data_IF_973878287757
#
_entry.id   IF_973878287757
#
_cell.length_a   1.000
_cell.length_b   1.000
_cell.length_c   1.000
_cell.angle_alpha   90.00
_cell.angle_beta   90.00
_cell.angle_gamma   90.00
#
_symmetry.space_group_name_H-M   'P 1'
#
loop_
_entity.id
_entity.type
_entity.pdbx_description
1 polymer ?
#
# COMPACT_ATOMS: atom_id res chain seq x y z
N UNK A 1 57.52 -57.53 -14.20
CA UNK A 1 58.60 -56.17 -13.38
C UNK A 1 58.36 -55.41 -14.22
N UNK A 2 57.74 -54.12 -12.87
CA UNK A 2 57.78 -53.43 -12.28
C UNK A 2 57.20 -51.86 -14.04
N UNK A 3 56.03 -51.78 -13.26
CA UNK A 3 55.50 -50.36 -13.75
C UNK A 3 55.40 -49.48 -12.59
N UNK A 4 56.33 -48.47 -13.12
CA UNK A 4 56.89 -47.29 -12.59
C UNK A 4 55.32 -46.06 -12.55
N UNK A 5 54.93 -45.74 -11.36
CA UNK A 5 53.78 -44.66 -10.86
C UNK A 5 54.60 -43.33 -11.39
N UNK A 6 53.47 -42.25 -12.54
CA UNK A 6 53.91 -41.05 -12.01
C UNK A 6 52.41 -40.61 -12.10
N UNK A 7 52.18 -39.72 -11.01
CA UNK A 7 50.96 -39.03 -10.84
C UNK A 7 51.06 -37.47 -11.45
N UNK A 8 50.60 -37.04 -12.24
CA UNK A 8 50.19 -35.09 -12.36
C UNK A 8 48.87 -34.98 -11.69
N UNK A 9 48.90 -34.63 -11.02
CA UNK A 9 47.23 -33.34 -10.65
C UNK A 9 48.01 -32.35 -11.36
N UNK A 10 46.72 -31.69 -12.39
CA UNK A 10 46.56 -30.39 -12.65
C UNK A 10 45.52 -29.61 -11.69
N UNK A 11 45.79 -28.48 -11.48
CA UNK A 11 45.12 -27.59 -10.84
C UNK A 11 44.96 -26.42 -11.49
N UNK A 12 43.20 -26.17 -11.97
CA UNK A 12 42.75 -25.36 -12.42
C UNK A 12 42.67 -23.99 -11.70
N UNK A 13 43.93 -22.91 -11.55
CA UNK A 13 43.62 -21.43 -11.34
C UNK A 13 42.22 -20.90 -11.71
N UNK A 14 41.73 -20.84 -10.64
CA UNK A 14 40.12 -19.88 -10.47
C UNK A 14 40.69 -18.69 -10.69
N UNK A 15 40.69 -17.63 -11.68
CA UNK A 15 40.54 -15.91 -10.95
C UNK A 15 39.15 -15.51 -10.81
N UNK A 16 39.15 -15.09 -9.81
CA UNK A 16 37.33 -14.65 -9.10
C UNK A 16 37.79 -13.28 -9.00
N UNK A 17 37.01 -12.86 -10.04
CA UNK A 17 36.51 -11.12 -11.12
C UNK A 17 35.73 -10.64 -9.49
N UNK A 18 36.50 -10.04 -8.88
CA UNK A 18 35.42 -9.05 -7.67
C UNK A 18 34.24 -8.22 -8.43
N UNK A 19 33.43 -8.63 -9.01
CA UNK A 19 32.40 -7.38 -9.49
C UNK A 19 31.98 -6.49 -7.88
N UNK A 20 32.45 -5.67 -7.91
CA UNK A 20 31.98 -4.71 -6.53
C UNK A 20 30.61 -4.42 -6.80
N UNK A 21 29.82 -4.64 -5.72
CA UNK A 21 28.06 -3.98 -5.47
C UNK A 21 28.30 -3.02 -5.15
N UNK A 22 28.07 -2.03 -5.77
CA UNK A 22 27.35 -1.07 -5.34
C UNK A 22 25.74 -0.78 -4.86
N UNK A 23 25.80 -0.74 -3.85
CA UNK A 23 24.36 -0.75 -3.30
C UNK A 23 24.45 0.48 -3.67
N UNK A 24 23.49 1.30 -4.08
CA UNK A 24 22.51 2.14 -4.56
C UNK A 24 21.57 1.78 -3.55
N UNK A 25 21.33 2.37 -2.03
CA UNK A 25 20.39 2.68 -1.12
C UNK A 25 19.33 3.05 -1.63
N UNK A 26 18.34 2.47 -1.95
CA UNK A 26 16.91 3.28 -2.71
C UNK A 26 16.55 3.98 -1.75
N UNK A 27 15.58 4.73 -1.24
CA UNK A 27 14.47 5.24 -1.03
C UNK A 27 14.10 3.83 0.21
N UNK A 28 14.47 4.38 1.84
CA UNK A 28 14.13 2.88 2.86
C UNK A 28 12.49 2.52 2.98
N UNK A 29 12.92 0.83 2.38
CA UNK A 29 11.66 0.67 2.68
C UNK A 29 10.45 0.76 3.32
N UNK A 30 10.68 1.33 4.37
CA UNK A 30 9.54 1.90 5.73
C UNK A 30 8.73 3.08 4.87
N UNK A 31 8.83 3.56 3.95
CA UNK A 31 8.25 4.42 2.96
C UNK A 31 7.18 3.97 2.28
N UNK A 32 7.40 2.52 1.71
CA UNK A 32 6.41 1.58 1.27
C UNK A 32 5.42 0.77 1.60
N UNK A 33 5.32 1.28 2.95
CA UNK A 33 4.54 0.08 3.93
C UNK A 33 3.48 0.58 3.79
N UNK A 34 2.29 -0.79 4.29
CA UNK A 34 0.91 0.37 4.14
C UNK A 34 0.72 1.28 5.75
N UNK A 35 1.20 0.72 6.40
CA UNK A 35 1.40 1.79 7.74
C UNK A 35 2.15 2.95 7.36
N UNK A 36 3.10 3.29 6.86
CA UNK A 36 3.43 4.12 6.77
C UNK A 36 2.65 5.12 5.76
N UNK A 37 2.26 4.56 4.34
CA UNK A 37 1.15 5.24 3.83
C UNK A 37 -0.21 5.81 4.36
N UNK A 38 -0.84 4.93 5.52
CA UNK A 38 -1.51 4.94 6.20
C UNK A 38 -1.38 6.51 7.43
N UNK A 39 -0.29 6.31 7.66
CA UNK A 39 0.04 7.43 8.89
C UNK A 39 0.41 9.06 8.18
N UNK A 40 0.88 8.57 7.01
CA UNK A 40 1.69 10.04 6.40
C UNK A 40 0.30 10.54 5.36
N UNK A 41 -0.40 10.04 4.97
CA UNK A 41 -1.18 10.61 4.15
C UNK A 41 -2.62 9.96 3.80
N UNK A 42 -3.22 9.06 4.50
CA UNK A 42 -4.80 8.62 5.18
C UNK A 42 -4.84 9.20 6.35
N UNK A 43 -4.53 8.88 7.25
CA UNK A 43 -4.56 9.53 8.56
C UNK A 43 -4.95 10.83 8.45
N UNK A 44 -3.85 11.83 7.96
CA UNK A 44 -4.09 13.50 8.01
C UNK A 44 -5.26 13.93 7.10
N UNK A 45 -6.25 12.93 6.33
CA UNK A 45 -7.10 13.02 5.68
C UNK A 45 -8.31 13.55 6.72
N UNK A 46 -8.06 12.41 7.33
CA UNK A 46 -9.47 12.13 8.58
C UNK A 46 -9.44 13.36 9.62
N UNK A 47 -8.01 13.79 10.04
CA UNK A 47 -8.15 14.72 10.85
C UNK A 47 -7.78 15.90 10.11
N UNK A 48 -8.32 16.01 8.80
CA UNK A 48 -8.06 17.67 8.62
C UNK A 48 -9.27 18.58 9.13
N UNK A 49 -8.86 19.53 9.40
CA UNK A 49 -10.03 21.07 9.60
C UNK A 49 -10.64 21.56 8.60
N UNK A 50 -9.85 21.41 7.31
CA UNK A 50 -10.27 21.87 6.05
C UNK A 50 -11.30 20.88 5.41
N UNK A 51 -11.81 21.14 5.05
CA UNK A 51 -13.13 19.91 4.09
C UNK A 51 -12.19 18.81 3.62
N UNK A 52 -12.80 17.86 3.26
CA UNK A 52 -11.71 16.94 2.84
C UNK A 52 -13.52 15.81 1.59
N UNK A 53 -12.67 15.14 0.46
CA UNK A 53 -13.32 14.36 -0.26
C UNK A 53 -14.65 13.78 0.21
N UNK A 54 -14.00 12.92 1.45
CA UNK A 54 -14.32 12.25 2.85
C UNK A 54 -15.91 12.70 3.47
N UNK A 55 -15.79 14.10 3.47
CA UNK A 55 -16.89 14.54 4.49
C UNK A 55 -18.25 14.91 3.37
N UNK A 56 -17.74 15.21 1.66
CA UNK A 56 -18.55 14.68 0.97
C UNK A 56 -18.89 13.67 0.72
N UNK A 57 -18.68 12.58 0.74
CA UNK A 57 -19.26 11.53 0.20
C UNK A 57 -20.58 11.07 1.31
N UNK A 58 -21.53 11.42 1.28
CA UNK A 58 -22.73 11.89 1.20
C UNK A 58 -23.82 10.91 0.89
N UNK A 59 -23.12 9.75 0.11
CA UNK A 59 -23.86 8.97 -0.48
C UNK A 59 -24.17 7.45 0.13
N UNK A 60 -25.75 7.47 0.19
CA UNK A 60 -25.93 6.21 0.88
C UNK A 60 -26.32 5.86 2.44
N UNK A 61 -25.70 7.43 3.14
CA UNK A 61 -25.84 7.47 4.58
C UNK A 61 -24.88 6.87 4.94
N UNK A 62 -23.91 6.88 5.13
CA UNK A 62 -22.52 6.07 5.17
C UNK A 62 -21.67 7.53 5.45
N UNK A 63 -21.24 7.73 6.46
CA UNK A 63 -20.44 8.70 6.43
C UNK A 63 -19.40 7.90 6.86
N UNK A 64 -17.95 8.31 5.66
CA UNK A 64 -16.90 7.56 5.61
C UNK A 64 -16.28 7.77 6.82
N UNK A 65 -15.81 8.60 7.85
CA UNK A 65 -15.45 8.78 8.71
C UNK A 65 -15.72 7.71 9.97
N UNK A 66 -17.07 6.86 9.81
CA UNK A 66 -17.69 5.99 10.50
C UNK A 66 -16.47 4.48 10.15
N UNK A 67 -16.37 4.88 8.99
CA UNK A 67 -15.47 3.27 8.84
C UNK A 67 -13.75 3.59 9.20
N UNK A 68 -13.20 4.50 9.90
CA UNK A 68 -11.97 5.16 9.90
C UNK A 68 -11.66 4.72 11.44
N UNK A 69 -11.10 3.73 11.96
CA UNK A 69 -11.18 3.31 13.01
C UNK A 69 -9.76 3.55 13.44
N UNK A 70 -8.70 3.44 14.97
CA UNK A 70 -8.16 4.09 15.48
C UNK A 70 -6.60 3.48 15.04
N UNK A 71 -6.70 2.22 14.10
CA UNK A 71 -5.53 2.08 13.21
C UNK A 71 -5.72 0.88 12.01
N UNK A 72 -4.48 0.98 11.26
CA UNK A 72 -4.93 0.80 9.71
C UNK A 72 -5.65 -0.68 9.71
N UNK A 73 -5.69 -1.37 11.06
CA UNK A 73 -5.83 -3.04 10.54
C UNK A 73 -7.63 -2.48 10.35
N UNK A 74 -8.37 -1.87 11.64
CA UNK A 74 -9.56 -1.74 12.17
C UNK A 74 -10.09 -1.03 10.96
N UNK A 75 -9.59 -0.14 10.20
CA UNK A 75 -9.61 0.46 8.98
C UNK A 75 -10.20 -0.30 7.79
N UNK A 76 -8.70 -0.63 7.70
CA UNK A 76 -8.80 -1.94 6.53
C UNK A 76 -9.79 -2.78 6.75
N UNK A 77 -9.89 -3.37 7.46
CA UNK A 77 -11.49 -4.68 8.06
C UNK A 77 -12.73 -3.55 7.51
N UNK A 78 -12.50 -2.79 8.20
CA UNK A 78 -14.07 -2.13 8.48
C UNK A 78 -14.40 -1.59 7.30
N UNK A 79 -13.46 -0.85 6.29
CA UNK A 79 -14.09 -0.80 4.70
C UNK A 79 -14.14 -2.08 3.86
N UNK A 80 -13.83 -3.06 3.92
CA UNK A 80 -13.57 -4.46 3.21
C UNK A 80 -15.13 -5.05 3.49
N UNK A 81 -15.63 -5.13 5.16
CA UNK A 81 -16.66 -5.75 5.48
C UNK A 81 -18.00 -4.95 5.22
N UNK A 82 -17.93 -3.96 4.64
CA UNK A 82 -18.65 -2.73 3.82
C UNK A 82 -19.06 -2.90 2.30
N UNK A 83 -17.75 -3.75 1.35
CA UNK A 83 -17.35 -3.48 0.19
C UNK A 83 -17.06 -2.59 -0.31
N UNK A 84 -16.29 -1.40 0.32
CA UNK A 84 -15.47 -0.24 0.36
C UNK A 84 -14.30 -0.41 -0.78
N UNK A 85 -13.47 -1.41 -0.09
CA UNK A 85 -12.49 -2.10 -0.38
C UNK A 85 -12.33 -3.52 -1.48
N UNK A 86 -12.10 -3.69 -2.21
CA UNK A 86 -12.03 -4.84 -3.37
C UNK A 86 -10.58 -5.12 -2.98
N UNK A 87 -10.45 -6.94 -2.30
CA UNK A 87 -9.17 -7.17 -2.20
C UNK A 87 -8.20 -7.85 -3.55
N UNK A 88 -9.53 -8.52 -4.15
CA UNK A 88 -9.01 -9.26 -5.76
C UNK A 88 -8.53 -8.39 -6.48
N UNK A 89 -9.13 -6.99 -6.44
CA UNK A 89 -8.92 -5.94 -7.74
C UNK A 89 -9.06 -4.60 -6.64
N UNK A 90 -7.92 -4.09 -6.11
CA UNK A 90 -7.62 -3.28 -5.66
C UNK A 90 -7.91 -2.05 -5.71
N UNK A 91 -7.75 -1.45 -7.25
CA UNK A 91 -7.88 -0.20 -7.91
C UNK A 91 -9.18 0.02 -8.49
N UNK A 92 -10.46 -1.18 -7.89
CA UNK A 92 -11.75 -1.12 -8.76
C UNK A 92 -12.71 -0.71 -7.14
N UNK A 93 -12.07 -0.58 -5.87
CA UNK A 93 -12.93 -0.47 -4.89
C UNK A 93 -13.44 0.78 -5.10
N UNK A 94 -14.47 0.73 -4.61
CA UNK A 94 -15.86 1.68 -4.53
C UNK A 94 -15.41 3.18 -3.98
N UNK A 95 -14.19 3.31 -3.15
CA UNK A 95 -14.25 4.28 -2.17
C UNK A 95 -13.20 5.22 -3.12
N UNK A 96 -12.62 4.65 -4.38
CA UNK A 96 -11.84 5.16 -5.07
C UNK A 96 -12.53 5.93 -5.95
N UNK A 97 -13.91 5.08 -6.50
CA UNK A 97 -14.91 5.77 -7.72
C UNK A 97 -15.10 7.38 -6.44
N UNK A 98 -15.69 7.14 -5.09
CA UNK A 98 -16.58 8.28 -4.65
C UNK A 98 -15.64 9.71 -4.24
N UNK A 99 -14.27 8.94 -4.06
CA UNK A 99 -13.40 10.24 -3.75
C UNK A 99 -12.93 10.90 -5.00
N UNK A 100 -13.09 9.94 -6.55
CA UNK A 100 -13.01 10.53 -7.70
C UNK A 100 -14.37 11.72 -8.37
N UNK A 101 -15.56 11.59 -7.37
CA UNK A 101 -16.97 11.89 -8.25
C UNK A 101 -16.95 13.79 -7.95
N UNK A 102 -16.97 14.44 -8.56
CA UNK A 102 -17.19 15.81 -8.54
C UNK A 102 -18.78 15.58 -8.57
N UNK A 103 -19.14 16.54 -7.48
CA UNK A 103 -20.92 17.25 -7.11
C UNK A 103 -21.07 18.03 -8.52
N UNK A 104 -22.46 17.78 -8.48
CA UNK A 104 -22.91 18.82 -9.68
C UNK A 104 -23.23 20.21 -9.38
N UNK A 105 -23.29 20.76 -7.81
CA UNK A 105 -22.66 21.98 -7.82
C UNK A 105 -22.13 22.28 -6.64
N UNK A 106 -21.08 23.44 -6.75
CA UNK A 106 -19.85 24.06 -6.86
C UNK A 106 -19.61 23.66 -4.89
N UNK A 107 -18.48 23.18 -4.72
CA UNK A 107 -17.92 22.75 -3.59
C UNK A 107 -16.69 23.85 -2.91
N UNK A 108 -16.57 23.31 -1.76
CA UNK A 108 -15.05 23.56 -1.07
C UNK A 108 -13.57 22.95 -1.59
N UNK A 109 -14.18 21.41 -2.47
CA UNK A 109 -13.01 20.73 -2.82
C UNK A 109 -12.69 20.83 -3.62
N UNK A 110 -11.53 21.18 -4.42
CA UNK A 110 -10.43 21.32 -5.54
C UNK A 110 -10.46 19.80 -6.33
N UNK A 111 -10.70 19.81 -7.47
CA UNK A 111 -10.18 18.39 -8.30
C UNK A 111 -8.26 18.63 -7.84
N UNK A 112 -7.62 18.99 -7.05
CA UNK A 112 -6.47 18.77 -6.93
C UNK A 112 -6.79 18.08 -5.99
N UNK A 113 -7.20 18.40 -4.64
CA UNK A 113 -7.67 18.03 -3.28
C UNK A 113 -7.66 16.10 -3.51
N UNK A 114 -9.27 16.09 -4.91
CA UNK A 114 -9.64 14.84 -4.60
C UNK A 114 -8.74 13.99 -5.41
N UNK A 115 -7.62 14.52 -6.55
CA UNK A 115 -6.72 13.75 -6.84
C UNK A 115 -5.71 13.13 -5.99
N UNK A 116 -5.26 14.15 -5.08
CA UNK A 116 -4.53 13.75 -3.90
C UNK A 116 -5.11 12.49 -2.84
N UNK A 117 -6.65 13.22 -2.67
CA UNK A 117 -7.01 11.86 -1.70
C UNK A 117 -7.18 10.89 -2.76
N UNK A 118 -7.53 10.81 -3.95
CA UNK A 118 -7.50 9.23 -4.72
C UNK A 118 -5.91 8.56 -4.10
N UNK A 119 -5.24 9.28 -5.07
CA UNK A 119 -3.93 8.49 -5.30
C UNK A 119 -3.05 8.29 -3.41
N UNK A 120 -3.60 9.12 -2.73
CA UNK A 120 -3.57 8.48 -1.01
C UNK A 120 -4.25 6.81 -0.76
N UNK A 121 -5.33 7.02 -1.12
CA UNK A 121 -6.46 5.79 -0.67
C UNK A 121 -5.94 4.97 -1.70
N UNK A 122 -5.59 4.88 -2.99
CA UNK A 122 -4.81 4.42 -4.56
C UNK A 122 -3.70 3.37 -3.59
N UNK A 123 -2.84 4.29 -3.39
CA UNK A 123 -1.32 3.86 -2.58
C UNK A 123 -1.60 3.21 -1.43
N UNK A 124 -2.54 2.91 -0.55
CA UNK A 124 -2.48 2.48 0.48
C UNK A 124 -3.62 1.12 0.25
N UNK A 125 -4.58 1.08 -0.24
CA UNK A 125 -5.14 -0.05 -0.51
C UNK A 125 -4.23 -1.00 -1.54
N UNK A 126 -3.51 -0.46 -2.39
CA UNK A 126 -2.37 -1.45 -2.96
C UNK A 126 -1.27 -2.02 -1.92
N UNK A 127 -1.11 -1.18 -1.27
CA UNK A 127 -0.10 -1.46 0.36
C UNK A 127 -0.57 -2.40 0.31
N UNK A 128 -1.77 -2.42 0.93
CA UNK A 128 -2.98 -3.02 2.63
C UNK A 128 -3.02 -3.99 1.84
N UNK A 129 -3.56 -4.62 0.52
CA UNK A 129 -4.11 -5.75 0.39
C UNK A 129 -2.44 -6.97 -0.41
N UNK A 130 -1.32 -6.32 0.07
CA UNK A 130 0.04 -7.09 0.25
C UNK A 130 0.51 -6.92 1.41
N UNK A 131 -0.04 -6.71 2.34
CA UNK A 131 0.05 -6.98 3.96
C UNK A 131 -0.66 -8.15 4.62
N UNK A 132 0.00 -9.21 4.87
CA UNK A 132 -0.55 -10.65 5.60
C UNK A 132 -1.20 -10.22 6.91
N UNK A 133 -1.09 -8.98 7.70
CA UNK A 133 -1.59 -8.64 8.60
C UNK A 133 -2.66 -7.97 8.95
N UNK A 134 -3.25 -7.60 7.42
CA UNK A 134 -4.37 -6.73 7.21
C UNK A 134 -5.65 -7.76 6.61
N UNK A 135 -4.78 -8.54 6.02
CA UNK A 135 -5.51 -9.45 5.36
C UNK A 135 -6.16 -10.59 6.25
N UNK A 136 -5.53 -10.48 7.26
CA UNK A 136 -5.57 -11.50 8.17
C UNK A 136 -6.76 -10.57 9.22
N UNK A 137 -6.83 -9.46 10.40
CA UNK A 137 -7.47 -8.68 10.43
C UNK A 137 -8.52 -8.38 9.87
N UNK A 138 -8.60 -8.78 8.43
CA UNK A 138 -10.46 -8.23 7.37
C UNK A 138 -11.17 -9.85 8.25
N UNK A 139 -10.37 -10.92 8.19
CA UNK A 139 -11.32 -12.37 8.55
C UNK A 139 -11.96 -12.51 10.22
N UNK A 140 -11.40 -10.98 10.73
CA UNK A 140 -11.42 -11.34 12.41
C UNK A 140 -12.84 -10.42 12.89
N UNK A 141 -13.17 -9.46 11.94
CA UNK A 141 -15.00 -8.67 12.47
C UNK A 141 -15.66 -9.31 12.01
N UNK A 142 -16.81 -9.03 12.47
CA UNK A 142 -18.42 -10.00 12.63
C UNK A 142 -18.83 -9.42 11.34
#
# INVERSE_FOLDING_TARGET
MTLKRTTHRLLPMTQALSMGRQIMLSASDGDRTALAVFEKRILPIFQAKKPSSCTECHLSGVDLKDYIQPSQEKTFASLVSVGLIEVESPDDSKILRFINRSPEQPNLITDKVRQQEHDAFQAWIRAAVNDPDLLAAKASEP
#
